data_IF_264153745330
#
_entry.id   IF_264153745330
#
_cell.length_a   1.000
_cell.length_b   1.000
_cell.length_c   1.000
_cell.angle_alpha   90.00
_cell.angle_beta   90.00
_cell.angle_gamma   90.00
#
_symmetry.space_group_name_H-M   'P 1'
#
loop_
_entity.id
_entity.type
_entity.pdbx_description
1 polymer ?
#
# COMPACT_ATOMS: atom_id res chain seq x y z
N UNK A 1 22.16 -19.37 -34.26
CA UNK A 1 22.69 -18.06 -34.41
C UNK A 1 21.08 -17.55 -33.47
N UNK A 2 20.15 -18.18 -33.24
CA UNK A 2 19.14 -17.92 -32.32
C UNK A 2 19.79 -17.46 -31.03
N UNK A 3 21.20 -18.81 -30.47
CA UNK A 3 21.63 -17.84 -29.39
C UNK A 3 22.27 -16.75 -29.07
N UNK A 4 22.42 -16.17 -30.34
CA UNK A 4 23.25 -15.04 -30.77
C UNK A 4 22.47 -13.82 -30.94
N UNK A 5 21.42 -13.76 -31.80
CA UNK A 5 20.10 -12.94 -32.27
C UNK A 5 19.30 -12.63 -31.09
N UNK A 6 19.12 -14.19 -30.47
CA UNK A 6 18.11 -13.39 -29.55
C UNK A 6 18.66 -12.59 -27.87
N UNK A 7 19.87 -12.18 -27.86
CA UNK A 7 20.36 -11.06 -27.26
C UNK A 7 19.67 -9.53 -27.81
N UNK A 8 19.58 -9.69 -29.44
CA UNK A 8 18.77 -8.42 -29.91
C UNK A 8 17.02 -8.57 -29.64
N UNK A 9 16.04 -7.94 -29.32
CA UNK A 9 15.01 -8.49 -29.13
C UNK A 9 14.47 -8.09 -30.41
N UNK A 10 13.42 -8.95 -31.00
CA UNK A 10 12.94 -9.10 -32.53
C UNK A 10 13.72 -10.06 -32.81
N UNK A 11 15.11 -9.73 -33.17
CA UNK A 11 16.00 -10.22 -34.01
C UNK A 11 15.85 -11.67 -34.10
N UNK A 12 15.99 -12.05 -33.05
CA UNK A 12 16.21 -13.59 -32.48
C UNK A 12 15.30 -14.15 -32.47
N UNK A 13 13.98 -13.88 -32.55
CA UNK A 13 12.80 -14.40 -32.68
C UNK A 13 12.24 -14.55 -34.06
N UNK A 14 12.82 -13.09 -34.95
CA UNK A 14 11.73 -13.56 -36.54
C UNK A 14 13.19 -14.51 -37.83
N UNK A 15 14.59 -14.24 -37.15
CA UNK A 15 15.38 -14.66 -37.77
C UNK A 15 15.21 -16.55 -38.04
N UNK A 16 14.64 -17.19 -37.52
CA UNK A 16 14.14 -18.62 -37.32
C UNK A 16 13.23 -18.38 -38.38
N UNK A 17 11.82 -18.09 -38.20
CA UNK A 17 11.09 -17.60 -39.26
C UNK A 17 11.27 -17.37 -40.50
N UNK A 18 11.96 -16.37 -41.01
CA UNK A 18 12.42 -15.75 -41.93
C UNK A 18 13.43 -16.99 -42.92
N UNK A 19 14.23 -17.69 -41.81
CA UNK A 19 14.90 -19.14 -42.52
C UNK A 19 13.94 -20.06 -42.58
N UNK A 20 12.87 -20.49 -42.24
CA UNK A 20 12.25 -21.05 -42.88
C UNK A 20 11.72 -20.89 -43.97
N UNK A 21 11.25 -20.05 -44.10
CA UNK A 21 10.55 -19.47 -45.20
C UNK A 21 11.13 -19.13 -46.26
N UNK A 22 12.47 -19.07 -46.21
CA UNK A 22 13.52 -19.11 -47.40
C UNK A 22 13.82 -20.42 -47.92
N UNK A 23 13.72 -21.56 -47.16
CA UNK A 23 14.35 -22.82 -47.42
C UNK A 23 13.04 -23.40 -47.61
N UNK A 24 11.62 -23.09 -47.24
CA UNK A 24 10.66 -23.67 -48.04
C UNK A 24 10.12 -22.78 -49.32
N UNK A 25 10.68 -21.77 -49.55
CA UNK A 25 10.73 -20.57 -50.99
C UNK A 25 11.67 -21.77 -51.95
N UNK A 26 12.82 -22.16 -51.53
CA UNK A 26 14.13 -22.44 -52.52
C UNK A 26 13.66 -24.00 -52.64
N UNK A 27 13.25 -25.01 -51.54
CA UNK A 27 12.96 -26.57 -51.92
C UNK A 27 11.92 -26.79 -52.27
N UNK A 28 10.30 -26.23 -51.99
CA UNK A 28 9.01 -26.34 -52.36
C UNK A 28 8.76 -25.42 -52.95
N UNK A 29 8.86 -24.34 -53.67
CA UNK A 29 8.36 -23.59 -54.51
C UNK A 29 7.54 -22.52 -53.85
N UNK A 30 7.08 -22.01 -54.27
CA UNK A 30 6.22 -20.21 -54.35
C UNK A 30 5.14 -20.69 -53.20
N UNK A 31 4.26 -21.62 -53.38
CA UNK A 31 3.13 -21.84 -52.34
C UNK A 31 3.06 -22.55 -50.94
N UNK A 32 4.56 -23.08 -51.07
CA UNK A 32 4.68 -23.97 -49.91
C UNK A 32 5.17 -22.28 -48.89
N UNK A 33 6.29 -21.87 -49.40
CA UNK A 33 6.45 -20.87 -48.73
C UNK A 33 5.65 -19.71 -48.22
N UNK A 34 4.56 -19.63 -48.81
CA UNK A 34 3.33 -18.44 -48.66
C UNK A 34 2.46 -19.35 -47.31
N UNK A 35 2.66 -20.66 -47.56
CA UNK A 35 1.56 -21.66 -46.60
C UNK A 35 2.66 -21.45 -45.58
N UNK A 36 4.07 -21.85 -45.34
CA UNK A 36 4.61 -21.63 -44.03
C UNK A 36 4.98 -20.22 -43.16
N UNK A 37 5.03 -19.07 -44.45
CA UNK A 37 5.16 -17.56 -43.94
C UNK A 37 3.97 -17.31 -42.88
N UNK A 38 2.47 -17.59 -43.43
CA UNK A 38 1.34 -17.78 -43.09
C UNK A 38 1.20 -18.61 -41.39
N UNK A 39 1.86 -19.51 -41.22
CA UNK A 39 2.23 -20.20 -39.93
C UNK A 39 2.78 -19.74 -39.20
N UNK A 40 3.80 -19.19 -39.22
CA UNK A 40 4.98 -18.95 -38.53
C UNK A 40 4.49 -17.19 -38.29
N UNK A 41 3.56 -16.33 -38.62
CA UNK A 41 2.63 -15.17 -38.56
C UNK A 41 1.85 -15.72 -37.39
N UNK A 42 1.29 -16.79 -37.89
CA UNK A 42 0.23 -17.52 -36.72
C UNK A 42 0.70 -17.33 -35.17
N UNK A 43 1.87 -18.57 -35.65
CA UNK A 43 2.49 -18.70 -34.00
C UNK A 43 3.29 -17.23 -33.46
N UNK A 44 3.81 -16.63 -33.92
CA UNK A 44 4.02 -15.38 -33.13
C UNK A 44 3.18 -14.52 -32.85
N UNK A 45 2.07 -14.21 -33.60
CA UNK A 45 1.12 -13.63 -32.82
C UNK A 45 0.59 -14.35 -32.00
N UNK A 46 0.28 -15.78 -32.16
CA UNK A 46 -0.25 -16.54 -30.80
C UNK A 46 0.34 -16.47 -29.33
N UNK A 47 1.79 -16.63 -29.44
CA UNK A 47 3.27 -16.00 -29.01
C UNK A 47 3.13 -14.35 -28.32
N UNK A 48 3.00 -13.46 -28.84
CA UNK A 48 2.88 -12.20 -28.94
C UNK A 48 1.32 -11.28 -28.38
N UNK A 49 0.48 -12.17 -28.26
CA UNK A 49 -0.47 -11.43 -28.33
C UNK A 49 -1.53 -12.43 -26.86
N UNK A 50 -1.15 -13.48 -26.80
CA UNK A 50 -2.05 -14.57 -26.02
C UNK A 50 -0.85 -15.24 -24.88
N UNK A 51 0.07 -15.99 -25.34
CA UNK A 51 1.03 -16.96 -24.24
C UNK A 51 1.72 -15.80 -23.76
N UNK A 52 2.63 -14.44 -23.74
CA UNK A 52 3.23 -13.85 -23.68
C UNK A 52 1.81 -12.69 -22.34
N UNK A 53 0.88 -12.37 -22.53
CA UNK A 53 0.45 -12.28 -21.45
C UNK A 53 -0.65 -12.95 -21.06
N UNK A 54 -0.47 -14.42 -21.13
CA UNK A 54 -0.84 -15.23 -20.20
C UNK A 54 -0.07 -15.73 -18.90
N UNK A 55 1.23 -15.63 -19.50
CA UNK A 55 2.33 -15.62 -19.11
C UNK A 55 2.79 -15.05 -18.01
N UNK A 56 2.52 -13.59 -18.10
CA UNK A 56 2.72 -12.15 -17.71
C UNK A 56 1.74 -11.67 -16.92
N UNK A 57 0.39 -12.25 -16.94
CA UNK A 57 -0.67 -11.85 -16.48
C UNK A 57 -0.61 -11.67 -15.14
N UNK A 58 0.18 -12.17 -14.49
CA UNK A 58 0.30 -12.18 -12.90
C UNK A 58 1.66 -11.39 -12.28
N UNK A 59 2.23 -11.14 -12.71
CA UNK A 59 3.27 -10.36 -12.58
C UNK A 59 3.77 -8.89 -12.84
N UNK A 60 3.75 -8.19 -12.00
CA UNK A 60 4.79 -6.31 -11.72
C UNK A 60 4.33 -5.26 -12.61
N UNK A 61 3.53 -5.08 -11.29
CA UNK A 61 3.17 -3.27 -11.23
C UNK A 61 4.92 -3.03 -11.09
N UNK A 62 5.95 -2.83 -11.89
CA UNK A 62 6.99 -2.31 -11.88
C UNK A 62 6.69 -1.05 -13.06
N UNK A 63 6.82 0.39 -11.97
CA UNK A 63 6.67 1.24 -12.95
C UNK A 63 7.53 1.74 -14.16
N UNK A 64 7.17 1.54 -15.73
CA UNK A 64 7.91 1.78 -16.76
C UNK A 64 9.06 3.00 -16.26
N UNK A 65 8.90 3.91 -15.76
CA UNK A 65 9.34 5.07 -15.61
C UNK A 65 10.84 4.47 -14.83
N UNK A 66 10.78 3.79 -13.88
CA UNK A 66 11.60 3.31 -13.16
C UNK A 66 12.76 2.69 -13.70
N UNK A 67 12.51 1.42 -14.83
CA UNK A 67 13.43 1.50 -16.17
C UNK A 67 13.58 2.21 -17.05
N UNK A 68 13.16 3.36 -17.31
CA UNK A 68 13.65 4.36 -18.20
C UNK A 68 14.82 4.68 -17.35
N UNK A 69 14.48 5.70 -16.44
CA UNK A 69 15.53 6.09 -15.85
C UNK A 69 16.71 5.41 -15.15
N UNK A 70 16.64 3.96 -15.09
CA UNK A 70 17.84 3.35 -15.14
C UNK A 70 18.95 2.60 -16.05
N UNK A 71 17.74 2.89 -17.27
CA UNK A 71 18.46 2.45 -18.70
C UNK A 71 19.19 3.95 -19.20
N UNK A 72 18.63 5.15 -18.63
CA UNK A 72 19.20 6.30 -19.02
C UNK A 72 20.16 6.42 -18.18
N UNK A 73 20.81 6.73 -16.75
CA UNK A 73 21.93 6.12 -16.21
C UNK A 73 22.35 5.55 -15.96
N UNK A 74 22.41 3.91 -16.28
CA UNK A 74 23.43 2.68 -17.21
C UNK A 74 24.22 3.74 -17.92
N UNK A 75 23.27 4.05 -19.29
CA UNK A 75 23.50 4.47 -20.47
C UNK A 75 24.73 5.61 -20.69
N UNK A 76 24.35 6.68 -19.23
CA UNK A 76 25.11 7.35 -19.28
C UNK A 76 26.51 7.60 -19.38
N UNK A 77 26.58 6.75 -17.84
CA UNK A 77 27.81 6.36 -16.96
C UNK A 77 28.57 5.31 -17.67
N UNK A 78 27.80 3.88 -18.24
CA UNK A 78 28.95 3.01 -18.65
C UNK A 78 28.10 2.71 -20.77
N UNK A 79 27.66 3.82 -21.01
CA UNK A 79 27.36 3.45 -22.59
C UNK A 79 26.28 2.14 -22.30
N UNK A 80 26.62 1.65 -24.16
CA UNK A 80 25.74 0.67 -24.27
C UNK A 80 25.58 -0.43 -23.28
N UNK A 81 26.40 -0.48 -22.40
CA UNK A 81 27.19 -2.07 -21.87
C UNK A 81 26.06 -1.74 -20.74
N UNK A 82 25.98 -0.07 -20.24
CA UNK A 82 24.68 -0.22 -18.91
C UNK A 82 23.86 0.40 -19.10
N UNK A 83 23.60 0.62 -20.31
CA UNK A 83 22.23 0.39 -20.89
C UNK A 83 21.72 -1.25 -20.82
N UNK A 84 22.39 -1.99 -21.45
CA UNK A 84 21.85 -3.34 -21.38
C UNK A 84 21.43 -4.17 -20.36
N UNK A 85 23.07 -3.59 -19.34
CA UNK A 85 22.65 -4.18 -17.72
C UNK A 85 21.55 -3.44 -16.77
N UNK A 86 20.72 -2.06 -17.30
CA UNK A 86 20.52 -1.43 -16.53
C UNK A 86 18.62 -2.13 -16.26
N UNK A 87 18.06 -2.68 -17.00
CA UNK A 87 16.81 -3.96 -17.27
C UNK A 87 17.13 -4.80 -16.06
N UNK A 88 17.93 -5.72 -15.94
CA UNK A 88 18.02 -6.83 -15.05
C UNK A 88 18.31 -6.77 -14.22
N UNK A 89 19.59 -5.70 -13.52
CA UNK A 89 19.67 -4.82 -12.12
C UNK A 89 18.54 -4.17 -11.70
N UNK A 90 18.26 -3.60 -12.18
CA UNK A 90 16.95 -2.98 -11.89
C UNK A 90 15.66 -3.39 -11.14
N UNK A 91 15.28 -4.58 -12.00
CA UNK A 91 14.35 -5.75 -12.02
C UNK A 91 14.63 -6.71 -10.30
N UNK A 92 15.93 -6.77 -10.32
CA UNK A 92 16.67 -7.53 -8.76
C UNK A 92 16.67 -6.04 -8.07
N UNK A 93 16.45 -5.46 -8.02
CA UNK A 93 16.97 -4.27 -7.28
C UNK A 93 15.74 -4.11 -6.61
N UNK A 94 14.47 -3.78 -7.53
CA UNK A 94 13.15 -3.44 -7.27
C UNK A 94 12.81 -4.69 -6.25
N UNK A 95 12.82 -6.28 -6.69
CA UNK A 95 12.17 -7.02 -6.25
C UNK A 95 13.11 -7.28 -4.89
N UNK A 96 14.32 -6.77 -4.93
CA UNK A 96 15.20 -6.81 -3.30
C UNK A 96 14.43 -5.87 -2.53
N UNK A 97 14.02 -4.74 -2.55
CA UNK A 97 13.41 -3.80 -1.83
C UNK A 97 11.89 -3.76 -1.93
N UNK A 98 10.91 -4.73 -2.80
CA UNK A 98 9.57 -5.49 -2.65
C UNK A 98 9.53 -6.26 -1.46
N UNK A 99 10.59 -7.14 -1.28
CA UNK A 99 10.96 -8.58 -0.60
C UNK A 99 11.15 -8.06 1.21
N UNK A 100 11.55 -6.77 1.16
CA UNK A 100 12.57 -6.08 2.40
C UNK A 100 11.24 -5.50 2.76
N UNK A 101 10.30 -4.97 2.21
CA UNK A 101 9.22 -4.14 2.37
C UNK A 101 8.10 -5.12 2.98
N UNK A 102 8.19 -5.95 2.48
CA UNK A 102 7.14 -7.56 2.78
C UNK A 102 7.39 -7.62 4.39
N UNK A 103 8.99 -7.60 4.35
CA UNK A 103 9.82 -8.46 5.66
C UNK A 103 8.99 -7.45 6.78
N UNK A 104 9.41 -6.40 6.81
CA UNK A 104 9.47 -5.17 7.47
C UNK A 104 7.67 -4.80 7.73
N UNK A 105 7.01 -4.91 6.75
CA UNK A 105 5.34 -4.70 6.91
C UNK A 105 4.53 -6.34 7.92
N UNK A 106 5.38 -7.64 7.93
CA UNK A 106 4.92 -8.41 8.64
C UNK A 106 5.34 -7.99 10.34
N UNK A 107 6.65 -7.39 10.16
CA UNK A 107 7.31 -7.44 11.73
C UNK A 107 6.44 -6.39 12.27
N UNK A 108 5.80 -5.20 11.59
CA UNK A 108 4.86 -4.05 11.72
C UNK A 108 3.40 -4.34 12.30
N UNK A 109 3.36 -5.99 11.53
CA UNK A 109 1.86 -6.27 12.07
C UNK A 109 0.76 -5.73 11.29
N UNK A 110 1.24 -5.04 10.21
CA UNK A 110 0.06 -4.50 8.22
C UNK A 110 0.19 -5.16 7.41
N UNK A 111 0.48 -6.50 7.51
CA UNK A 111 0.26 -7.65 6.46
C UNK A 111 -0.45 -8.70 7.33
N UNK A 112 -1.29 -9.03 7.13
CA UNK A 112 -1.88 -10.39 7.99
C UNK A 112 -1.74 -11.72 6.85
N UNK A 113 -1.30 -12.96 7.19
CA UNK A 113 -1.24 -14.28 6.95
C UNK A 113 -2.64 -14.42 5.93
N UNK A 114 -3.60 -13.96 5.84
CA UNK A 114 -4.82 -14.12 4.88
C UNK A 114 -4.96 -13.43 3.97
N UNK A 115 -3.82 -12.45 4.05
CA UNK A 115 -4.08 -11.58 2.62
C UNK A 115 -2.54 -11.93 1.57
N UNK A 116 -1.71 -12.62 1.94
CA UNK A 116 -0.90 -13.45 1.11
C UNK A 116 -1.04 -14.67 -0.31
N UNK A 117 -1.86 -13.93 -1.03
CA UNK A 117 -2.64 -14.93 -1.81
C UNK A 117 -1.46 -15.51 -2.74
N UNK A 118 -0.22 -15.81 -2.45
CA UNK A 118 0.75 -16.29 -3.17
C UNK A 118 1.66 -17.53 -2.70
N UNK A 119 1.45 -17.89 -1.29
CA UNK A 119 2.17 -18.84 -0.72
C UNK A 119 2.19 -20.43 -1.36
N UNK A 120 3.11 -20.84 -1.85
CA UNK A 120 3.26 -22.09 -1.92
C UNK A 120 3.01 -22.93 -0.36
N UNK A 121 2.66 -24.33 -0.76
CA UNK A 121 2.54 -24.97 0.55
C UNK A 121 3.80 -25.37 1.47
N UNK A 122 4.69 -24.86 1.29
CA UNK A 122 5.65 -24.63 2.16
C UNK A 122 5.81 -22.59 2.95
N UNK A 123 5.76 -22.57 2.28
CA UNK A 123 5.54 -20.61 2.77
C UNK A 123 4.09 -20.42 3.55
N UNK A 124 3.09 -21.66 3.53
CA UNK A 124 1.71 -21.44 4.50
C UNK A 124 2.13 -22.33 5.89
N UNK A 125 3.64 -23.20 5.75
CA UNK A 125 3.24 -23.88 7.36
C UNK A 125 4.19 -22.56 8.11
N UNK A 126 5.33 -21.11 7.69
CA UNK A 126 6.20 -20.21 7.90
C UNK A 126 5.53 -19.48 8.58
N UNK A 127 3.98 -19.28 7.49
CA UNK A 127 3.10 -18.31 8.00
C UNK A 127 2.62 -18.64 8.88
N UNK A 128 1.94 -20.08 9.22
CA UNK A 128 1.45 -20.30 10.29
C UNK A 128 2.12 -20.03 11.50
N UNK A 129 3.30 -20.69 11.68
CA UNK A 129 4.17 -20.69 12.71
C UNK A 129 4.78 -19.34 12.89
N UNK A 130 4.51 -18.35 12.73
CA UNK A 130 4.81 -16.61 12.61
C UNK A 130 3.20 -15.98 13.09
N UNK A 131 2.52 -16.93 12.68
CA UNK A 131 0.51 -16.53 13.17
C UNK A 131 0.69 -17.11 14.65
N UNK A 132 1.04 -18.09 14.85
CA UNK A 132 0.86 -17.96 16.23
C UNK A 132 1.34 -18.03 17.58
N UNK A 133 2.79 -17.05 16.95
CA UNK A 133 3.68 -16.21 17.74
C UNK A 133 3.14 -14.59 17.76
N UNK A 134 1.94 -14.49 17.03
CA UNK A 134 1.20 -12.93 17.05
C UNK A 134 0.62 -12.88 18.07
N UNK A 135 -0.16 -13.29 18.94
CA UNK A 135 -0.69 -12.76 19.93
C UNK A 135 0.05 -11.62 20.70
N UNK A 136 0.99 -12.04 21.30
CA UNK A 136 1.97 -10.97 22.04
C UNK A 136 2.10 -9.82 20.88
N UNK A 137 2.41 -10.14 20.32
CA UNK A 137 2.65 -8.57 19.42
C UNK A 137 1.19 -7.63 19.18
N UNK A 138 -0.04 -8.53 18.78
CA UNK A 138 -1.02 -7.98 18.69
C UNK A 138 -1.62 -6.91 19.93
N UNK A 139 -1.48 -7.31 21.05
CA UNK A 139 -1.61 -7.04 22.83
C UNK A 139 -0.45 -5.63 22.66
N UNK A 140 0.52 -5.87 22.25
CA UNK A 140 1.76 -4.58 22.52
C UNK A 140 0.74 -3.31 21.43
N UNK A 141 0.83 -3.87 20.04
CA UNK A 141 0.32 -2.85 18.99
C UNK A 141 -1.01 -2.06 19.58
N UNK A 142 -1.69 -2.79 19.91
CA UNK A 142 -2.81 -2.33 20.26
C UNK A 142 -3.00 -1.44 21.34
N UNK A 143 -1.91 -1.46 22.42
CA UNK A 143 -2.02 -0.65 23.53
C UNK A 143 -1.23 0.41 23.39
N UNK A 144 -0.20 0.57 21.92
CA UNK A 144 1.10 1.58 21.52
C UNK A 144 -0.12 2.77 20.81
N UNK A 145 -0.93 2.21 19.89
CA UNK A 145 -2.50 2.54 18.87
C UNK A 145 -3.10 3.24 20.50
N UNK A 146 -4.12 2.74 21.22
CA UNK A 146 -4.69 3.43 22.30
C UNK A 146 -3.75 4.83 22.83
N UNK A 147 -2.56 4.14 23.29
CA UNK A 147 -2.10 5.75 23.93
C UNK A 147 -1.71 6.79 22.72
N UNK A 148 -1.92 6.69 21.78
CA UNK A 148 -1.46 7.65 20.90
C UNK A 148 -3.47 8.48 20.24
N UNK A 149 -3.88 7.45 20.54
CA UNK A 149 -5.71 7.77 20.28
C UNK A 149 -6.21 8.94 21.37
N UNK A 150 -5.60 8.65 23.08
CA UNK A 150 -5.39 8.99 24.32
C UNK A 150 -4.99 10.15 23.95
N UNK A 151 -3.91 10.40 24.04
CA UNK A 151 -2.87 11.53 23.54
C UNK A 151 -3.91 12.41 22.22
N UNK A 152 -3.62 12.03 21.37
CA UNK A 152 -4.67 13.34 20.36
C UNK A 152 -6.01 13.57 20.73
N UNK A 153 -6.76 12.21 21.48
CA UNK A 153 -8.08 12.86 21.97
C UNK A 153 -7.87 14.13 23.39
N UNK A 154 -6.64 13.57 24.08
CA UNK A 154 -6.39 15.43 24.94
C UNK A 154 -6.15 16.36 24.44
N UNK A 155 -4.99 16.32 23.09
CA UNK A 155 -4.41 16.91 22.39
C UNK A 155 -5.81 17.80 21.60
N UNK A 156 -7.28 17.27 21.07
CA UNK A 156 -7.97 17.46 20.41
C UNK A 156 -9.39 18.48 21.45
N UNK A 157 -9.44 17.75 22.97
CA UNK A 157 -9.23 18.00 23.93
C UNK A 157 -9.16 19.79 24.33
N UNK A 158 -7.77 19.71 24.39
CA UNK A 158 -7.33 20.94 25.22
C UNK A 158 -7.43 22.05 23.97
N UNK A 159 -7.20 21.91 22.68
CA UNK A 159 -6.85 22.67 21.43
C UNK A 159 -9.00 23.10 21.04
N UNK A 160 -9.56 22.40 21.65
CA UNK A 160 -11.04 22.61 21.70
C UNK A 160 -11.36 23.34 22.75
N UNK A 161 -11.05 23.55 23.97
CA UNK A 161 -10.47 24.14 25.86
C UNK A 161 -10.02 25.76 24.99
N UNK A 162 -9.43 25.82 23.91
CA UNK A 162 -8.73 27.24 23.59
C UNK A 162 -9.79 28.29 23.58
N UNK A 163 -10.86 28.21 23.50
CA UNK A 163 -12.06 29.45 23.30
C UNK A 163 -12.85 30.18 24.71
N UNK A 164 -12.56 29.02 25.76
CA UNK A 164 -13.05 29.99 27.23
C UNK A 164 -12.22 29.78 28.50
N UNK A 165 -10.98 29.49 28.87
CA UNK A 165 -10.08 29.83 29.79
C UNK A 165 -10.78 30.94 30.60
N UNK A 166 -11.43 31.91 29.93
CA UNK A 166 -11.97 33.44 30.82
C UNK A 166 -12.79 32.84 31.79
N UNK A 167 -14.18 32.23 31.15
CA UNK A 167 -14.74 31.51 32.13
C UNK A 167 -14.57 30.45 33.07
N UNK A 168 -13.82 29.76 33.14
CA UNK A 168 -13.37 29.11 34.49
C UNK A 168 -12.87 29.76 35.58
N UNK A 169 -12.63 30.97 35.18
CA UNK A 169 -12.13 31.87 36.65
C UNK A 169 -13.46 32.30 37.65
N UNK A 170 -14.49 31.98 36.92
CA UNK A 170 -15.93 32.38 37.45
C UNK A 170 -16.27 30.68 38.09
N UNK A 171 -15.61 30.42 38.64
CA UNK A 171 -16.38 29.32 39.43
C UNK A 171 -17.41 29.22 40.53
N UNK A 172 -18.47 28.21 40.94
CA UNK A 172 -19.23 28.09 41.42
C UNK A 172 -19.31 28.76 42.98
N UNK A 173 -18.66 29.40 43.48
CA UNK A 173 -18.29 30.55 44.36
C UNK A 173 -19.62 31.83 44.67
N UNK A 174 -19.99 32.42 43.61
CA UNK A 174 -20.60 33.52 43.44
C UNK A 174 -22.01 33.25 43.65
N UNK A 175 -22.42 31.88 43.27
CA UNK A 175 -24.06 31.71 43.17
C UNK A 175 -24.28 31.50 44.62
N UNK A 176 -23.37 30.92 45.74
CA UNK A 176 -23.70 30.50 47.40
C UNK A 176 -23.64 31.84 47.56
N UNK A 177 -22.93 32.82 47.82
CA UNK A 177 -23.20 34.20 48.18
C UNK A 177 -25.00 34.78 47.69
N UNK A 178 -25.59 34.13 46.77
CA UNK A 178 -26.02 35.37 46.35
C UNK A 178 -27.86 34.33 47.08
N UNK A 179 -27.72 32.94 46.97
CA UNK A 179 -28.73 31.85 47.83
C UNK A 179 -28.75 32.54 49.18
N UNK A 180 -27.87 32.99 49.68
CA UNK A 180 -28.30 33.33 51.23
C UNK A 180 -28.34 34.52 51.52
N UNK A 181 -28.15 36.12 50.80
CA UNK A 181 -29.24 36.94 50.70
C UNK A 181 -30.76 36.63 50.14
N UNK A 182 -31.11 36.10 49.03
CA UNK A 182 -32.41 35.79 48.91
C UNK A 182 -33.10 35.34 50.30
N UNK A 183 -32.61 34.54 50.91
CA UNK A 183 -33.23 33.67 52.59
C UNK A 183 -33.77 35.05 53.43
N UNK A 184 -32.42 35.06 53.55
CA UNK A 184 -32.90 36.67 54.47
C UNK A 184 -33.85 37.57 54.03
N UNK A 185 -34.04 38.07 52.45
CA UNK A 185 -35.44 38.89 52.18
C UNK A 185 -36.70 38.19 52.19
N UNK A 186 -36.58 36.84 52.54
CA UNK A 186 -37.90 36.57 52.09
C UNK A 186 -39.08 36.16 53.78
N UNK A 187 -37.76 36.93 54.70
CA UNK A 187 -38.48 36.46 55.94
C UNK A 187 -38.74 37.14 56.58
N UNK A 188 -39.20 38.73 56.07
CA UNK A 188 -39.92 40.06 56.16
C UNK A 188 -40.92 40.69 56.40
N UNK A 189 -42.02 39.45 55.15
CA UNK A 189 -42.87 39.98 54.80
C UNK A 189 -44.31 38.74 55.34
N UNK A 190 -44.14 38.36 56.22
CA UNK A 190 -45.06 37.57 56.64
C UNK A 190 -45.13 37.78 58.14
N UNK A 191 -46.00 39.17 58.66
CA UNK A 191 -46.13 39.97 60.15
C UNK A 191 -47.30 40.14 59.98
N UNK A 192 -48.68 39.32 59.60
CA UNK A 192 -50.24 39.91 59.83
C UNK A 192 -50.63 40.72 60.78
N UNK A 193 -50.78 41.91 60.36
CA UNK A 193 -51.07 42.29 62.14
C UNK A 193 -52.41 42.61 62.46
N UNK A 194 -53.00 41.55 63.54
CA UNK A 194 -54.36 41.34 64.04
C UNK A 194 -54.66 40.37 65.28
N UNK A 195 -54.62 40.39 66.12
CA UNK A 195 -55.97 40.16 66.75
C UNK A 195 -55.26 40.05 68.25
N UNK A 196 -55.96 40.79 68.87
CA UNK A 196 -55.26 41.40 70.79
C UNK A 196 -55.38 40.29 71.46
N UNK A 197 -55.54 39.84 72.82
CA UNK A 197 -55.26 39.00 73.64
C UNK A 197 -56.08 39.40 74.99
N UNK A 198 -56.99 38.24 75.15
CA UNK A 198 -57.76 38.12 76.77
C UNK A 198 -58.14 36.86 77.36
N UNK A 199 -57.90 36.62 78.22
CA UNK A 199 -57.77 36.05 79.42
C UNK A 199 -57.83 34.53 79.43
#
# INVERSE_FOLDING_TARGET
>A
ITFFAGFIPIVGAVTPGALAVLVALVSSGFMTAVWVLLIVLAVQQIEGNVLTPLLQSRSMDLHPVIILLAVAAGGTRWGIVGAFLAVPVTATAVSLLRYASEQLDLRTGRLRADEVRTLTEHGRRAALVAQDQAPVFRMRAQRAQDRVEHERGAARAADAGGTSLRDRVRGPMGLMVQRRRQKEAGDTATEDPDTPPDA
#
